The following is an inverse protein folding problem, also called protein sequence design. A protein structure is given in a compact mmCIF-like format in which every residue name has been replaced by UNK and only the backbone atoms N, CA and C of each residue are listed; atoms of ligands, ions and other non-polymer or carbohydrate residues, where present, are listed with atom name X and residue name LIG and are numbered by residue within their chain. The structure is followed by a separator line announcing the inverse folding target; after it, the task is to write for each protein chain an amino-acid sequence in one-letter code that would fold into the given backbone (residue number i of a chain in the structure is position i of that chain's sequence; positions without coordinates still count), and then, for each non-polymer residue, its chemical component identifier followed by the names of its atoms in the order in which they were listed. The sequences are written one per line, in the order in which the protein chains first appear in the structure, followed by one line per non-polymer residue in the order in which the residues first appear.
data_IF_026706893253
#
_entry.id   IF_026706893253
#
_cell.length_a   1.000
_cell.length_b   1.000
_cell.length_c   1.000
_cell.angle_alpha   90.00
_cell.angle_beta   90.00
_cell.angle_gamma   90.00
#
_symmetry.space_group_name_H-M   'P 1'
#
loop_
_entity.id
_entity.type
_entity.pdbx_description
1 polymer ?
#
# COMPACT_ATOMS: atom_id res chain seq x y z
N UNK A 1 22.59 2.62 28.82
CA UNK A 1 21.31 1.90 28.97
C UNK A 1 20.57 2.91 28.60
N UNK A 2 20.19 4.08 29.22
CA UNK A 2 19.43 5.13 28.58
C UNK A 2 19.14 5.59 27.09
N UNK A 3 20.24 5.50 26.36
CA UNK A 3 19.74 5.64 24.53
C UNK A 3 19.37 4.52 24.28
N UNK A 4 19.13 3.31 24.90
CA UNK A 4 18.11 2.50 23.95
C UNK A 4 17.00 2.84 23.73
N UNK A 5 16.52 2.91 25.54
CA UNK A 5 14.81 3.15 26.05
C UNK A 5 14.63 4.40 25.11
N UNK A 6 14.83 5.16 24.92
CA UNK A 6 14.31 6.38 24.37
C UNK A 6 14.10 5.86 22.14
N UNK A 7 15.51 5.63 21.90
CA UNK A 7 15.62 5.00 20.53
C UNK A 7 14.46 4.31 20.39
N UNK A 8 14.09 3.29 21.37
CA UNK A 8 13.26 2.23 21.15
C UNK A 8 11.34 2.66 21.37
N UNK A 9 11.52 3.99 21.92
CA UNK A 9 10.03 4.51 22.43
C UNK A 9 9.98 5.27 20.97
N UNK A 10 11.17 6.20 20.28
CA UNK A 10 10.96 7.14 18.97
C UNK A 10 10.71 5.84 18.31
N UNK A 11 11.02 4.88 17.85
CA UNK A 11 10.92 3.99 16.76
C UNK A 11 9.46 3.35 16.28
N UNK A 12 8.85 2.88 17.77
CA UNK A 12 7.45 2.58 18.47
C UNK A 12 6.50 3.47 17.76
N UNK A 13 6.64 4.99 17.75
CA UNK A 13 6.20 6.26 18.00
C UNK A 13 6.24 6.52 16.68
N UNK A 14 7.16 5.99 15.68
CA UNK A 14 7.54 6.22 14.12
C UNK A 14 6.70 5.57 13.22
N UNK A 15 7.04 4.22 13.85
CA UNK A 15 6.12 3.37 13.13
C UNK A 15 4.80 3.47 13.26
N UNK A 16 4.33 4.29 14.27
CA UNK A 16 2.37 4.19 14.76
C UNK A 16 2.09 5.26 13.69
N UNK A 17 2.95 6.33 13.67
CA UNK A 17 3.11 7.22 12.86
C UNK A 17 2.63 6.74 11.32
N UNK A 18 3.79 6.02 10.99
CA UNK A 18 3.12 5.62 9.73
C UNK A 18 2.33 4.87 9.10
N UNK A 19 1.63 3.28 10.26
CA UNK A 19 0.81 2.94 9.92
C UNK A 19 -0.57 3.98 9.64
N UNK A 20 -0.47 4.56 10.43
CA UNK A 20 -1.85 6.02 10.66
C UNK A 20 -1.82 6.24 10.05
N UNK A 21 -1.39 6.68 8.73
CA UNK A 21 -1.68 7.29 7.15
C UNK A 21 -2.34 5.92 6.42
N UNK A 22 -3.28 5.88 5.65
CA UNK A 22 -4.15 5.14 4.68
C UNK A 22 -3.63 5.39 3.35
N UNK A 23 -3.64 4.56 2.48
CA UNK A 23 -3.32 4.67 1.05
C UNK A 23 -4.35 5.09 0.70
N UNK A 24 -5.58 4.44 0.95
CA UNK A 24 -6.84 5.35 0.54
C UNK A 24 -7.62 6.35 1.04
N UNK A 25 -8.32 6.96 0.36
CA UNK A 25 -9.36 8.37 1.23
C UNK A 25 -10.71 7.41 1.70
N UNK A 26 -11.17 6.75 0.75
CA UNK A 26 -12.16 6.11 0.93
C UNK A 26 -12.34 5.30 2.15
N UNK A 27 -12.75 5.64 3.10
CA UNK A 27 -12.72 4.94 4.59
C UNK A 27 -13.05 3.56 4.63
N UNK A 28 -14.05 3.31 3.48
CA UNK A 28 -15.17 1.86 3.43
C UNK A 28 -13.75 1.05 2.35
N UNK A 29 -12.86 1.46 2.46
CA UNK A 29 -11.88 0.69 1.57
C UNK A 29 -10.82 -0.10 2.35
N UNK A 30 -10.08 -1.36 2.37
CA UNK A 30 -9.32 -1.94 3.03
C UNK A 30 -8.11 -1.21 3.16
N UNK A 31 -7.79 -0.36 2.26
CA UNK A 31 -6.70 0.38 2.06
C UNK A 31 -6.59 1.92 2.64
N UNK A 32 -8.24 2.06 3.72
CA UNK A 32 -7.48 3.21 4.19
C UNK A 32 -7.23 3.08 5.39
N UNK A 33 -6.74 4.10 6.24
CA UNK A 33 -6.18 3.29 7.64
C UNK A 33 -7.79 3.74 8.46
N UNK A 34 -7.83 2.65 9.33
CA UNK A 34 -9.24 2.38 10.08
C UNK A 34 -9.08 1.37 11.04
N UNK A 35 -8.62 1.89 12.14
CA UNK A 35 -8.91 1.02 13.06
C UNK A 35 -9.83 0.07 13.48
N UNK A 36 -10.87 0.47 13.44
CA UNK A 36 -12.42 0.03 13.43
C UNK A 36 -13.18 -1.03 12.31
N UNK A 37 -12.46 -0.49 10.79
CA UNK A 37 -13.01 -1.25 10.13
C UNK A 37 -12.46 -2.59 10.08
N UNK A 38 -11.22 -2.81 11.14
CA UNK A 38 -10.69 -4.64 10.64
C UNK A 38 -10.84 -5.19 12.24
N UNK A 39 -11.36 -6.28 12.40
CA UNK A 39 -11.44 -7.30 12.97
C UNK A 39 -10.64 -8.58 12.57
N UNK A 40 -9.43 -8.86 13.45
CA UNK A 40 -8.96 -9.92 13.05
C UNK A 40 -10.11 -11.43 13.45
N UNK A 41 -10.45 -12.57 12.96
CA UNK A 41 -11.40 -13.28 12.63
C UNK A 41 -11.95 -13.81 14.67
N UNK A 42 -10.98 -13.40 15.21
CA UNK A 42 -10.59 -13.71 17.03
C UNK A 42 -11.09 -12.73 17.38
N UNK A 43 -11.52 -11.43 17.32
CA UNK A 43 -12.41 -10.14 17.83
C UNK A 43 -13.71 -10.13 16.78
N UNK A 44 -14.37 -10.35 16.60
CA UNK A 44 -16.01 -10.09 16.12
C UNK A 44 -16.62 -8.71 16.97
N UNK A 45 -15.88 -7.25 15.92
CA UNK A 45 -16.90 -5.97 16.92
C UNK A 45 -17.05 -5.47 15.57
N UNK A 46 -18.28 -6.01 14.37
CA UNK A 46 -18.52 -5.59 13.25
C UNK A 46 -17.69 -4.52 12.05
N UNK A 47 -16.20 -5.27 12.14
CA UNK A 47 -15.67 -5.19 10.77
C UNK A 47 -15.33 -6.08 10.24
N UNK A 48 -15.06 -5.46 8.94
CA UNK A 48 -14.66 -6.59 7.95
C UNK A 48 -13.84 -7.61 8.27
N UNK A 49 -13.80 -8.61 8.45
CA UNK A 49 -13.01 -10.14 8.96
C UNK A 49 -11.68 -10.00 7.61
N UNK A 50 -10.57 -9.72 7.76
CA UNK A 50 -9.46 -9.82 7.00
C UNK A 50 -8.81 -11.89 7.40
N UNK A 51 -9.83 -12.70 6.56
CA UNK A 51 -9.28 -13.74 6.27
C UNK A 51 -7.76 -13.74 5.95
N UNK A 52 -6.86 -14.67 6.81
CA UNK A 52 -5.55 -14.62 6.58
C UNK A 52 -5.33 -15.73 5.80
N UNK A 53 -3.87 -15.22 4.53
CA UNK A 53 -4.50 -16.29 3.52
C UNK A 53 -4.00 -17.78 3.96
N UNK A 54 -4.84 -18.54 3.36
CA UNK A 54 -4.06 -20.28 3.62
C UNK A 54 -2.90 -20.69 3.05
N UNK A 55 -2.13 -21.24 4.09
CA UNK A 55 -0.86 -21.65 3.85
C UNK A 55 -0.57 -22.27 2.24
N UNK A 56 -1.52 -23.27 1.54
CA UNK A 56 -1.48 -23.12 0.14
C UNK A 56 -1.57 -22.00 -0.58
N UNK A 57 -2.29 -20.89 -0.57
CA UNK A 57 -2.13 -19.45 -0.93
C UNK A 57 -1.27 -18.80 -1.32
N UNK A 58 -0.10 -19.20 0.58
CA UNK A 58 1.28 -17.94 0.68
C UNK A 58 1.56 -19.09 0.32
N UNK A 59 2.04 -20.90 -0.49
CA UNK A 59 3.06 -21.64 -1.06
C UNK A 59 2.85 -20.88 -2.51
N UNK A 60 1.83 -21.12 -3.06
CA UNK A 60 1.14 -20.47 -4.47
C UNK A 60 2.47 -19.08 -4.76
N UNK A 61 1.97 -18.03 -4.24
CA UNK A 61 2.46 -16.78 -3.96
C UNK A 61 3.45 -16.98 -4.18
N UNK A 62 4.62 -17.26 -2.84
CA UNK A 62 5.96 -17.42 -2.93
C UNK A 62 6.49 -18.30 -4.56
N UNK A 63 6.12 -18.84 -5.04
CA UNK A 63 5.99 -19.93 -6.34
C UNK A 63 5.67 -19.51 -7.50
N UNK A 64 5.26 -18.23 -7.60
CA UNK A 64 4.59 -17.33 -8.50
C UNK A 64 5.67 -16.66 -9.22
N UNK A 65 5.79 -16.93 -10.59
CA UNK A 65 6.53 -15.74 -11.50
C UNK A 65 6.64 -14.20 -11.32
N UNK A 66 5.44 -14.18 -11.03
CA UNK A 66 4.46 -13.00 -11.29
C UNK A 66 3.89 -12.48 -9.32
N UNK A 67 5.05 -12.49 -8.55
CA UNK A 67 4.06 -12.16 -7.14
C UNK A 67 2.63 -11.36 -7.20
N UNK A 68 2.06 -12.02 -6.69
CA UNK A 68 0.65 -10.60 -6.36
C UNK A 68 0.50 -9.72 -5.39
N UNK A 69 1.15 -8.86 -5.53
CA UNK A 69 1.57 -7.70 -4.90
C UNK A 69 0.41 -7.71 -3.85
N UNK A 70 -0.50 -6.77 -4.50
CA UNK A 70 -1.59 -6.22 -3.82
C UNK A 70 -2.31 -7.43 -2.96
N UNK A 71 -2.69 -8.09 -4.13
CA UNK A 71 -3.77 -9.39 -3.53
C UNK A 71 -3.16 -9.69 -2.30
N UNK A 72 -1.75 -10.13 -2.22
CA UNK A 72 -1.07 -10.81 -0.95
C UNK A 72 -1.18 -10.26 -0.31
N UNK A 73 -0.31 -8.97 -0.54
CA UNK A 73 0.12 -7.81 0.48
C UNK A 73 -0.88 -7.25 1.70
N UNK A 74 -2.16 -7.01 1.02
CA UNK A 74 -3.71 -6.51 1.90
C UNK A 74 -4.34 -7.67 2.35
N UNK A 75 -3.73 -9.21 2.39
CA UNK A 75 -4.39 -10.13 3.16
C UNK A 75 -3.20 -10.54 4.36
N UNK A 76 -1.80 -10.34 3.97
CA UNK A 76 -0.92 -10.69 5.17
C UNK A 76 -1.17 -9.62 6.41
N UNK A 77 -1.38 -10.35 7.29
CA UNK A 77 -1.42 -10.44 8.96
C UNK A 77 -0.60 -10.84 9.69
N UNK A 78 -0.46 -9.52 10.59
CA UNK A 78 0.80 -10.26 12.11
C UNK A 78 -0.05 -11.82 12.64
N UNK A 79 0.63 -12.42 13.30
CA UNK A 79 0.45 -13.66 13.99
C UNK A 79 -0.43 -13.44 15.16
N UNK A 80 -0.98 -14.44 15.64
CA UNK A 80 -1.71 -14.00 17.39
C UNK A 80 -0.54 -14.07 17.98
N UNK A 81 0.68 -14.34 18.00
CA UNK A 81 1.93 -14.06 18.95
C UNK A 81 1.89 -12.28 18.65
N UNK A 82 2.31 -12.28 17.59
CA UNK A 82 2.73 -10.68 17.34
C UNK A 82 1.35 -9.88 17.77
N UNK A 83 0.22 -9.65 17.60
CA UNK A 83 -1.25 -8.91 18.06
C UNK A 83 -1.47 -9.29 19.32
N UNK A 84 -0.88 -10.26 19.92
CA UNK A 84 -0.50 -9.98 21.78
C UNK A 84 -0.01 -9.15 22.38
N UNK A 85 1.05 -8.52 21.71
CA UNK A 85 1.53 -6.88 21.84
C UNK A 85 1.72 -6.02 21.27
N UNK A 86 1.94 -4.40 22.33
CA UNK A 86 0.98 -3.25 21.63
C UNK A 86 2.45 -2.89 20.73
N UNK A 87 2.54 -2.18 19.70
CA UNK A 87 3.33 -1.94 18.63
C UNK A 87 4.89 -1.84 19.61
N UNK A 88 4.80 -0.96 20.75
CA UNK A 88 5.52 -0.46 21.57
C UNK A 88 6.46 -1.39 21.85
N UNK A 89 5.83 -2.31 22.71
CA UNK A 89 6.11 -3.87 23.18
C UNK A 89 6.84 -4.60 22.28
N UNK A 90 6.35 -4.82 20.52
CA UNK A 90 6.57 -5.85 20.04
C UNK A 90 7.87 -4.96 19.31
N UNK A 91 7.86 -3.95 19.50
CA UNK A 91 9.49 -3.40 18.20
C UNK A 91 10.76 -3.05 19.55
N UNK A 92 10.22 -2.79 21.14
CA UNK A 92 11.31 -2.74 21.92
C UNK A 92 11.61 -5.05 22.13
N UNK A 93 10.88 -5.73 22.13
CA UNK A 93 11.10 -6.90 22.05
C UNK A 93 11.94 -7.16 20.64
N UNK A 94 11.20 -7.36 19.74
CA UNK A 94 11.99 -7.49 18.91
C UNK A 94 13.40 -7.08 18.16
N UNK A 95 13.61 -5.95 18.66
CA UNK A 95 14.79 -5.20 18.23
C UNK A 95 15.79 -5.42 19.40
N UNK A 96 15.50 -5.77 20.51
CA UNK A 96 16.71 -6.27 21.47
C UNK A 96 17.05 -7.85 21.27
N UNK A 97 16.11 -8.27 20.75
CA UNK A 97 16.18 -9.66 20.48
C UNK A 97 16.66 -10.25 19.78
N UNK A 98 16.87 -9.03 18.34
CA UNK A 98 17.78 -9.05 16.89
C UNK A 98 19.02 -8.25 17.34
N UNK A 99 19.33 -7.45 18.14
CA UNK A 99 20.60 -7.37 18.46
C UNK A 99 21.55 -8.34 19.43
N UNK A 100 20.65 -9.13 20.51
CA UNK A 100 21.30 -10.30 21.20
C UNK A 100 21.58 -11.30 20.40
N UNK A 101 20.83 -11.71 19.55
CA UNK A 101 20.68 -13.46 18.56
C UNK A 101 21.53 -13.29 17.52
N UNK A 102 21.07 -12.07 16.61
CA UNK A 102 21.71 -11.65 15.32
C UNK A 102 22.85 -10.25 15.61
N UNK A 103 23.31 -9.88 16.48
CA UNK A 103 24.27 -8.64 16.33
C UNK A 103 24.00 -7.65 16.00
N UNK A 104 22.78 -7.69 15.46
CA UNK A 104 22.62 -6.51 14.54
C UNK A 104 22.89 -4.78 15.21
N UNK A 105 23.46 -4.41 14.12
CA UNK A 105 23.82 -2.73 14.64
C UNK A 105 22.87 -1.87 14.50
N UNK A 106 23.08 -0.72 15.04
CA UNK A 106 21.99 0.34 15.42
C UNK A 106 21.56 0.98 13.57
N UNK A 107 22.60 0.63 12.73
CA UNK A 107 22.25 0.98 11.55
C UNK A 107 21.20 0.25 11.04
N UNK A 108 21.40 -1.24 11.36
CA UNK A 108 20.24 -2.18 10.60
C UNK A 108 19.32 -1.84 10.94
N UNK A 109 19.11 -1.38 12.43
CA UNK A 109 17.59 -1.19 12.90
C UNK A 109 17.21 0.25 12.27
N UNK A 110 17.51 1.17 12.22
CA UNK A 110 17.60 2.18 11.82
C UNK A 110 17.47 2.17 9.80
N UNK A 111 17.80 1.42 9.70
CA UNK A 111 17.52 0.51 8.14
C UNK A 111 16.17 -0.13 7.89
N UNK A 112 15.68 -0.51 8.69
CA UNK A 112 14.73 -1.32 9.13
C UNK A 112 13.63 -0.52 9.10
N UNK A 113 13.81 0.85 10.14
CA UNK A 113 12.49 2.09 9.87
C UNK A 113 12.47 2.50 8.98
N UNK A 114 13.67 2.74 8.07
CA UNK A 114 13.47 3.45 6.49
C UNK A 114 12.92 2.45 5.55
N UNK A 115 13.36 1.83 5.77
CA UNK A 115 12.38 0.94 4.76
C UNK A 115 11.27 0.37 4.82
N UNK A 116 10.21 0.46 6.57
CA UNK A 116 8.74 0.79 6.50
C UNK A 116 8.60 2.28 5.91
N UNK A 117 9.27 3.24 6.27
CA UNK A 117 8.94 4.44 6.22
C UNK A 117 8.83 4.73 4.32
N UNK A 118 9.74 4.04 3.57
CA UNK A 118 9.57 3.70 1.92
C UNK A 118 8.11 3.28 0.98
N UNK A 119 7.75 1.71 2.14
CA UNK A 119 6.68 1.17 2.03
C UNK A 119 5.63 1.95 1.48
N UNK A 120 4.87 2.56 2.85
CA UNK A 120 3.79 3.79 2.67
C UNK A 120 3.99 4.75 1.85
N UNK A 121 5.35 5.31 2.13
CA UNK A 121 5.48 6.56 0.96
C UNK A 121 5.37 5.71 -0.65
N UNK A 122 5.75 4.66 -1.04
CA UNK A 122 5.14 4.23 -2.14
C UNK A 122 3.98 3.61 -2.23
N UNK A 123 3.44 3.37 -1.58
CA UNK A 123 1.87 2.79 -1.58
C UNK A 123 1.31 3.89 -1.77
N UNK A 124 1.13 5.14 -0.89
CA UNK A 124 0.60 6.10 -0.99
C UNK A 124 0.57 7.20 -2.61
N UNK A 125 2.16 7.01 -3.13
CA UNK A 125 2.14 7.66 -4.35
C UNK A 125 1.84 6.89 -5.59
N UNK A 126 1.36 5.44 -5.13
CA UNK A 126 1.18 4.58 -6.05
C UNK A 126 -0.36 4.54 -6.37
N UNK A 127 -1.08 4.98 -5.37
CA UNK A 127 -2.59 5.15 -4.64
C UNK A 127 -2.99 6.74 -5.45
N UNK A 128 -2.00 7.69 -5.45
CA UNK A 128 -2.63 8.72 -5.78
C UNK A 128 -2.35 9.23 -7.63
N UNK A 129 -1.08 8.20 -8.03
CA UNK A 129 -0.96 8.72 -9.57
C UNK A 129 -2.13 7.60 -10.14
N UNK A 130 -2.88 6.41 -9.39
CA UNK A 130 -3.82 5.89 -9.84
C UNK A 130 -4.84 6.97 -10.03
N UNK A 131 -5.57 7.19 -8.79
CA UNK A 131 -6.50 8.13 -8.89
C UNK A 131 -6.27 9.06 -9.81
N UNK A 132 -4.93 9.95 -10.08
CA UNK A 132 -5.06 11.15 -11.24
C UNK A 132 -5.07 10.37 -12.47
N UNK A 133 -4.75 8.91 -13.10
CA UNK A 133 -4.97 8.29 -14.20
C UNK A 133 -6.55 8.08 -14.31
N UNK A 134 -7.00 7.76 -13.16
CA UNK A 134 -8.91 7.48 -13.52
C UNK A 134 -9.65 8.54 -13.64
N UNK A 135 -9.10 10.05 -13.10
CA UNK A 135 -9.45 11.00 -13.32
C UNK A 135 -9.16 11.84 -14.61
N UNK A 136 -7.96 10.94 -14.91
CA UNK A 136 -7.78 11.46 -16.49
C UNK A 136 -8.58 11.08 -17.66
N UNK A 137 -8.66 9.70 -17.32
CA UNK A 137 -9.20 8.88 -18.03
C UNK A 137 -11.20 9.32 -18.24
N UNK A 138 -11.62 9.74 -17.12
CA UNK A 138 -12.95 10.23 -17.46
C UNK A 138 -13.21 11.40 -18.19
N UNK A 139 -12.23 12.36 -17.81
CA UNK A 139 -12.63 14.03 -18.68
C UNK A 139 -12.09 13.29 -20.50
N UNK A 140 -11.47 12.45 -21.04
CA UNK A 140 -11.40 11.81 -22.20
C UNK A 140 -12.53 11.26 -22.53
N UNK A 141 -13.62 10.69 -21.87
CA UNK A 141 -14.57 9.98 -22.68
C UNK A 141 -15.83 10.82 -22.59
N UNK A 142 -15.82 12.27 -22.37
CA UNK A 142 -16.87 13.42 -22.40
C UNK A 142 -16.35 14.41 -23.48
N UNK A 143 -15.23 14.27 -24.34
CA UNK A 143 -14.52 15.19 -24.97
C UNK A 143 -14.98 14.30 -26.71
N UNK A 144 -15.14 13.72 -26.73
CA UNK A 144 -15.73 12.95 -28.14
C UNK A 144 -17.04 12.76 -28.17
N UNK A 145 -18.01 13.65 -27.44
CA UNK A 145 -19.57 13.18 -28.26
C UNK A 145 -20.37 14.09 -28.73
N UNK A 146 -19.91 15.30 -29.16
CA UNK A 146 -20.52 16.71 -29.42
C UNK A 146 -19.72 17.47 -30.52
N UNK A 147 -19.32 16.60 -31.98
CA UNK A 147 -18.72 16.95 -33.18
C UNK A 147 -19.03 16.15 -34.59
N UNK A 148 -19.80 15.43 -34.08
CA UNK A 148 -20.24 14.83 -35.92
C UNK A 148 -21.49 14.18 -36.17
N UNK A 149 -22.67 15.15 -36.08
CA UNK A 149 -24.06 14.27 -36.22
C UNK A 149 -24.87 15.47 -36.52
N UNK A 150 -24.46 15.90 -37.69
CA UNK A 150 -25.45 16.92 -38.61
C UNK A 150 -24.97 16.72 -40.09
N UNK A 151 -24.27 15.70 -40.78
CA UNK A 151 -24.50 15.56 -42.21
C UNK A 151 -25.09 14.83 -42.59
N UNK A 152 -26.23 15.31 -43.68
CA UNK A 152 -27.17 14.59 -44.36
C UNK A 152 -28.87 15.00 -43.86
N UNK A 153 -29.26 15.86 -45.12
CA UNK A 153 -30.34 15.54 -45.98
C UNK A 153 -31.14 16.92 -46.31
N UNK A 154 -30.80 16.65 -48.05
CA UNK A 154 -31.58 17.06 -48.90
C UNK A 154 -31.99 18.99 -48.27
N UNK A 155 -31.52 20.21 -48.91
CA UNK A 155 -33.07 20.67 -49.82
C UNK A 155 -32.05 21.80 -50.99
N UNK A 156 -32.09 21.77 -52.14
CA UNK A 156 -31.62 22.17 -53.13
C UNK A 156 -31.84 24.06 -53.29
N UNK A 157 -30.77 25.00 -53.18
CA UNK A 157 -31.36 26.04 -53.45
C UNK A 157 -30.59 27.35 -53.02
N UNK A 158 -29.38 28.07 -54.24
CA UNK A 158 -29.71 28.98 -54.21
C UNK A 158 -28.51 29.99 -53.29
N UNK A 159 -27.50 30.50 -54.15
CA UNK A 159 -26.51 32.08 -53.99
C UNK A 159 -26.25 32.73 -52.74
N UNK A 160 -25.63 32.69 -52.48
CA UNK A 160 -24.48 34.02 -52.03
C UNK A 160 -24.62 35.11 -51.56
N UNK A 161 -24.44 35.74 -50.50
CA UNK A 161 -23.72 36.68 -50.37
C UNK A 161 -24.01 36.88 -49.10
N UNK A 162 -22.87 37.27 -47.99
CA UNK A 162 -22.29 38.51 -47.60
C UNK A 162 -22.87 38.85 -46.03
N UNK A 163 -21.52 39.25 -45.36
CA UNK A 163 -21.71 39.79 -44.19
C UNK A 163 -22.80 41.12 -43.24
N UNK A 164 -21.77 40.26 -41.84
CA UNK A 164 -23.07 41.65 -41.16
C UNK A 164 -22.57 41.22 -39.61
N UNK A 165 -21.40 41.55 -38.98
CA UNK A 165 -20.87 41.77 -37.54
C UNK A 165 -22.20 42.54 -36.97
N UNK A 166 -22.44 41.75 -35.46
CA UNK A 166 -22.59 43.25 -34.47
C UNK A 166 -23.16 42.34 -32.84
N UNK A 167 -22.53 42.21 -32.53
CA UNK A 167 -23.13 42.65 -30.38
C UNK A 167 -24.28 42.77 -29.99
N UNK A 168 -24.73 42.50 -29.46
CA UNK A 168 -25.02 42.76 -27.86
C UNK A 168 -25.11 41.90 -26.58
N UNK A 169 -24.69 42.89 -25.52
CA UNK A 169 -24.81 42.21 -23.92
C UNK A 169 -26.34 42.18 -23.43
N UNK A 170 -25.99 40.99 -22.59
CA UNK A 170 -26.90 40.86 -21.81
C UNK A 170 -27.09 40.04 -20.71
N UNK A 171 -26.84 40.83 -19.65
CA UNK A 171 -27.00 39.98 -18.55
C UNK A 171 -28.36 39.90 -17.37
N UNK A 172 -28.43 38.72 -17.33
CA UNK A 172 -28.89 38.08 -15.66
C UNK A 172 -28.96 37.04 -15.50
N UNK A 173 -29.16 36.97 -13.58
CA UNK A 173 -28.95 35.37 -12.88
C UNK A 173 -30.39 35.15 -12.66
N UNK A 174 -30.25 33.89 -12.28
CA UNK A 174 -30.70 32.54 -11.24
C UNK A 174 -31.11 31.53 -12.47
N UNK A 175 -30.61 30.49 -12.47
CA UNK A 175 -30.85 29.53 -10.62
C UNK A 175 -30.10 28.61 -10.72
N UNK A 176 -29.99 27.78 -9.29
CA UNK A 176 -29.60 26.94 -8.43
C UNK A 176 -30.35 25.40 -8.02
N UNK A 177 -30.37 24.63 -9.78
CA UNK A 177 -31.30 23.17 -9.26
C UNK A 177 -30.11 22.26 -9.62
N UNK A 178 -29.99 21.62 -8.42
CA UNK A 178 -29.83 19.91 -8.92
C UNK A 178 -30.37 18.82 -9.91
N UNK A 179 -29.40 18.30 -10.81
CA UNK A 179 -29.97 16.88 -10.96
C UNK A 179 -29.09 16.27 -11.49
N UNK A 180 -29.07 14.78 -10.79
CA UNK A 180 -28.13 13.71 -11.06
C UNK A 180 -27.97 13.55 -11.91
N UNK A 181 -27.08 12.57 -12.91
CA UNK A 181 -26.58 11.74 -13.64
C UNK A 181 -27.04 10.39 -13.66
N UNK A 182 -27.97 9.83 -13.72
CA UNK A 182 -28.16 8.30 -14.04
C UNK A 182 -27.68 7.58 -14.82
N UNK A 183 -26.57 6.60 -14.30
CA UNK A 183 -25.37 6.19 -16.10
C UNK A 183 -26.22 4.69 -15.44
N UNK A 184 -26.93 4.47 -16.80
CA UNK A 184 -27.37 3.65 -16.96
C UNK A 184 -26.28 2.43 -18.28
N UNK A 185 -26.44 1.30 -17.61
CA UNK A 185 -26.53 -0.52 -18.20
C UNK A 185 -25.09 -0.51 -19.31
N UNK A 186 -24.15 -1.21 -18.89
CA UNK A 186 -23.79 -2.21 -19.42
C UNK A 186 -24.01 -2.41 -20.79
N UNK A 187 -22.66 -2.73 -21.63
CA UNK A 187 -22.52 -3.67 -22.85
C UNK A 187 -21.00 -4.31 -22.90
N UNK A 188 -21.26 -5.49 -23.22
CA UNK A 188 -20.02 -6.29 -23.44
C UNK A 188 -18.59 -6.36 -24.43
N UNK A 189 -17.67 -6.68 -24.00
CA UNK A 189 -16.95 -7.63 -25.01
C UNK A 189 -15.86 -8.31 -24.47
N UNK A 190 -15.39 -9.23 -24.08
CA UNK A 190 -14.52 -10.46 -24.23
C UNK A 190 -12.97 -9.81 -23.65
N UNK A 191 -12.88 -10.70 -22.72
CA UNK A 191 -11.17 -11.46 -22.71
C UNK A 191 -11.33 -12.77 -21.89
N UNK A 192 -10.98 -13.76 -22.37
CA UNK A 192 -10.88 -14.92 -21.61
C UNK A 192 -9.16 -15.45 -21.14
N UNK A 193 -8.89 -15.55 -19.87
CA UNK A 193 -8.40 -16.23 -19.34
C UNK A 193 -8.70 -16.81 -17.99
N UNK A 194 -8.99 -18.03 -17.69
CA UNK A 194 -8.09 -18.89 -16.31
C UNK A 194 -8.84 -19.18 -15.11
N UNK A 195 -8.96 -20.13 -14.25
CA UNK A 195 -9.96 -19.90 -13.49
C UNK A 195 -8.88 -19.40 -12.37
N UNK A 196 -9.61 -18.18 -11.86
CA UNK A 196 -9.23 -17.99 -10.72
C UNK A 196 -10.37 -17.56 -10.24
N UNK A 197 -11.50 -17.99 -9.67
CA UNK A 197 -12.55 -18.11 -9.06
C UNK A 197 -12.09 -18.45 -7.29
N UNK A 198 -11.60 -17.09 -7.25
CA UNK A 198 -12.23 -16.67 -5.36
C UNK A 198 -12.71 -15.75 -5.16
N UNK A 199 -14.34 -15.60 -5.68
CA UNK A 199 -14.96 -14.07 -5.69
C UNK A 199 -15.78 -13.99 -4.58
N UNK A 200 -14.67 -13.23 -3.39
CA UNK A 200 -15.14 -12.88 -2.17
C UNK A 200 -13.76 -11.57 -1.71
N UNK A 201 -12.80 -11.50 -2.19
CA UNK A 201 -11.92 -10.67 -1.94
C UNK A 201 -12.01 -9.18 -2.18
N UNK A 202 -12.57 -9.26 -3.06
CA UNK A 202 -12.86 -7.52 -3.95
C UNK A 202 -13.67 -6.55 -3.46
N UNK A 203 -14.78 -7.48 -2.92
CA UNK A 203 -16.48 -6.22 -2.39
C UNK A 203 -15.38 -5.39 -1.56
N UNK A 204 -14.97 -5.47 -0.74
CA UNK A 204 -14.28 -4.59 0.02
C UNK A 204 -13.26 -3.46 -0.62
N UNK A 205 -12.50 -3.50 -1.60
CA UNK A 205 -12.17 -2.40 -1.93
C UNK A 205 -12.69 -1.20 -2.79
N UNK A 206 -12.38 -0.38 -2.58
CA UNK A 206 -12.65 0.80 -3.92
C UNK A 206 -12.40 0.65 -5.39
N UNK A 207 -13.09 1.03 -6.46
CA UNK A 207 -12.81 0.83 -7.69
C UNK A 207 -11.29 1.19 -7.49
N UNK A 208 -11.01 2.00 -7.33
CA UNK A 208 -9.22 2.46 -7.30
C UNK A 208 -8.61 1.36 -6.97
N UNK A 209 -8.60 0.77 -5.62
CA UNK A 209 -7.81 -0.10 -4.79
C UNK A 209 -8.36 -1.66 -5.77
N UNK A 210 -9.43 -1.60 -6.15
CA UNK A 210 -9.31 -3.65 -6.81
C UNK A 210 -8.71 -4.01 -7.24
N UNK A 211 -8.29 -3.09 -8.40
CA UNK A 211 -6.89 -3.24 -9.69
C UNK A 211 -5.42 -3.22 -9.24
N UNK A 212 -5.31 -2.73 -8.61
CA UNK A 212 -4.12 -1.95 -7.79
C UNK A 212 -3.00 -3.08 -6.77
N UNK A 213 -1.56 -2.99 -7.40
CA UNK A 213 -0.62 -3.52 -6.82
C UNK A 213 -0.62 -3.02 -5.15
N UNK A 214 -1.13 -1.84 -4.63
CA UNK A 214 -0.67 -1.10 -3.27
C UNK A 214 -2.09 -2.17 -2.41
N UNK A 215 -0.74 -2.13 -1.02
CA UNK A 215 -1.75 -2.37 0.34
C UNK A 215 -1.37 -0.96 0.87
N UNK A 216 -1.52 -1.42 2.02
CA UNK A 216 -1.33 -0.33 3.16
C UNK A 216 -0.46 -1.44 4.39
N UNK A 217 0.28 -0.42 5.28
CA UNK A 217 0.61 -0.47 6.79
C UNK A 217 -0.54 -0.43 7.50
N UNK A 218 -1.02 -1.31 8.48
CA UNK A 218 -2.04 -0.87 8.52
C UNK A 218 -1.54 -1.70 10.30
N UNK A 219 -2.74 -1.41 11.63
CA UNK A 219 -2.56 -1.82 13.04
C UNK A 219 -2.55 -3.43 13.05
N UNK A 220 -3.01 -4.20 11.81
CA UNK A 220 -3.21 -5.82 11.70
C UNK A 220 -2.26 -6.61 11.45
N UNK A 221 -1.13 -5.62 10.48
CA UNK A 221 -0.10 -6.23 9.89
C UNK A 221 1.35 -5.81 10.17
N UNK A 222 1.59 -4.29 10.66
CA UNK A 222 2.50 -3.63 10.75
C UNK A 222 3.61 -4.59 11.47
N UNK A 223 3.54 -5.44 11.88
CA UNK A 223 4.45 -6.44 13.35
C UNK A 223 4.99 -6.86 12.40
N UNK A 224 4.28 -7.74 11.68
CA UNK A 224 4.57 -8.60 10.20
C UNK A 224 5.62 -7.73 9.27
N UNK A 225 5.22 -6.83 8.98
CA UNK A 225 6.12 -6.05 8.00
C UNK A 225 7.26 -4.97 8.85
N UNK A 226 7.37 -5.12 10.25
CA UNK A 226 8.30 -4.85 11.12
C UNK A 226 9.38 -5.61 10.93
N UNK A 227 8.89 -6.82 11.28
CA UNK A 227 9.71 -8.11 10.88
C UNK A 227 10.57 -8.46 9.57
N UNK A 228 9.71 -8.50 8.71
CA UNK A 228 10.28 -8.31 7.24
C UNK A 228 11.05 -7.09 6.75
N UNK A 229 10.89 -5.99 7.42
CA UNK A 229 11.88 -4.68 7.06
C UNK A 229 13.27 -5.43 8.05
N UNK A 230 13.13 -5.92 9.09
CA UNK A 230 14.62 -6.16 9.94
C UNK A 230 15.09 -7.40 9.38
N UNK A 231 14.05 -8.05 8.81
CA UNK A 231 15.04 -9.86 8.23
C UNK A 231 16.02 -8.93 7.20
N UNK A 232 15.39 -7.96 6.49
CA UNK A 232 15.74 -7.42 5.07
C UNK A 232 17.09 -6.78 5.23
N UNK A 233 17.34 -5.73 6.10
CA UNK A 233 18.25 -5.14 6.87
C UNK A 233 18.99 -5.85 7.37
N UNK A 234 18.63 -6.99 8.05
CA UNK A 234 19.63 -8.08 8.35
C UNK A 234 21.01 -8.87 7.02
N UNK A 235 19.51 -9.79 6.29
CA UNK A 235 20.43 -10.31 5.06
C UNK A 235 21.58 -8.60 4.15
N UNK A 236 21.46 -7.74 3.96
CA UNK A 236 21.49 -6.61 3.21
C UNK A 236 22.66 -5.82 4.29
N UNK A 237 23.01 -6.03 5.17
CA UNK A 237 23.56 -4.50 6.03
C UNK A 237 24.78 -5.89 7.17
N UNK A 238 24.40 -6.74 7.26
CA UNK A 238 25.46 -7.68 8.46
C UNK A 238 26.11 -8.43 7.51
N UNK A 239 27.28 -8.22 7.34
CA UNK A 239 28.19 -9.14 6.79
C UNK A 239 28.52 -10.56 7.19
N UNK A 240 28.63 -10.77 8.10
CA UNK A 240 28.44 -12.52 9.18
C UNK A 240 27.13 -13.27 8.52
N UNK A 241 25.97 -13.02 7.94
CA UNK A 241 24.91 -13.22 7.02
C UNK A 241 25.00 -13.56 5.87
N UNK A 242 26.17 -13.11 5.36
CA UNK A 242 26.38 -13.01 3.77
C UNK A 242 26.71 -14.40 3.19
N UNK A 243 27.15 -15.37 4.20
CA UNK A 243 27.13 -16.80 3.50
C UNK A 243 26.29 -17.64 4.18
N UNK A 244 25.24 -17.24 4.64
CA UNK A 244 24.22 -18.88 5.46
C UNK A 244 23.23 -18.20 4.82
N UNK A 245 22.55 -19.29 4.51
CA UNK A 245 21.44 -20.01 3.79
C UNK A 245 20.07 -19.01 4.24
N UNK A 246 19.81 -18.66 3.23
CA UNK A 246 18.46 -17.27 3.49
C UNK A 246 17.13 -17.64 3.87
N UNK A 247 17.21 -19.22 3.51
CA UNK A 247 15.70 -19.88 4.13
C UNK A 247 15.86 -20.19 5.54
N UNK A 248 17.17 -20.72 6.05
CA UNK A 248 17.41 -21.14 7.61
C UNK A 248 17.58 -19.70 8.28
N UNK A 249 17.82 -19.13 7.67
CA UNK A 249 17.93 -17.21 8.72
C UNK A 249 16.63 -17.04 8.92
N UNK A 250 15.84 -16.64 7.98
CA UNK A 250 14.61 -16.48 7.54
C UNK A 250 13.54 -17.53 9.09
N UNK A 251 13.70 -18.84 9.04
CA UNK A 251 13.75 -19.48 9.65
C UNK A 251 13.71 -19.21 10.95
N UNK A 252 14.77 -19.04 11.55
CA UNK A 252 15.58 -18.59 13.12
C UNK A 252 15.21 -17.10 13.40
N UNK A 253 15.24 -16.36 12.18
CA UNK A 253 14.63 -14.94 12.47
C UNK A 253 12.53 -15.02 13.00
N UNK A 254 11.68 -15.71 11.79
CA UNK A 254 10.67 -16.16 11.97
C UNK A 254 10.34 -16.57 13.79
N UNK A 255 11.10 -17.57 13.96
CA UNK A 255 10.91 -18.17 15.18
C UNK A 255 11.09 -17.00 16.03
N UNK A 256 11.98 -16.11 16.30
CA UNK A 256 12.40 -15.00 17.29
C UNK A 256 11.02 -13.85 17.32
N UNK A 257 10.58 -13.25 15.93
CA UNK A 257 9.96 -12.51 15.78
C UNK A 257 8.53 -13.10 15.89
N UNK A 258 8.23 -14.63 16.42
CA UNK A 258 6.75 -14.87 16.53
C UNK A 258 6.07 -14.66 14.98
N UNK A 259 6.81 -14.99 14.03
CA UNK A 259 6.06 -15.18 12.65
C UNK A 259 6.20 -16.17 12.05
N UNK A 260 5.15 -16.89 11.46
CA UNK A 260 4.70 -17.73 10.87
C UNK A 260 6.07 -17.78 9.57
N UNK A 261 6.26 -18.55 9.02
CA UNK A 261 7.68 -18.93 8.38
C UNK A 261 7.32 -18.30 6.52
N UNK A 262 6.15 -18.66 6.18
CA UNK A 262 5.89 -18.48 5.17
C UNK A 262 5.21 -17.19 4.88
N UNK A 263 4.43 -16.30 5.86
CA UNK A 263 3.87 -15.27 6.05
C UNK A 263 4.99 -14.09 5.75
N UNK A 264 6.02 -14.53 6.75
CA UNK A 264 7.08 -13.57 7.22
C UNK A 264 7.84 -14.29 5.46
N UNK A 265 7.86 -14.87 4.32
CA UNK A 265 8.68 -14.93 3.19
C UNK A 265 7.67 -13.74 2.15
N UNK A 266 6.71 -14.43 2.62
CA UNK A 266 5.91 -13.45 1.15
C UNK A 266 6.10 -11.61 1.82
N UNK A 267 5.98 -11.07 3.29
CA UNK A 267 6.26 -10.18 3.54
C UNK A 267 7.45 -9.74 2.84
N UNK A 268 8.14 -10.67 3.18
CA UNK A 268 9.67 -10.09 2.80
C UNK A 268 9.72 -9.75 1.19
N UNK A 269 8.81 -10.89 0.17
CA UNK A 269 8.61 -10.33 -0.88
C UNK A 269 7.95 -9.32 -1.38
N UNK A 270 7.11 -8.93 -0.50
CA UNK A 270 6.14 -7.62 -0.82
C UNK A 270 7.03 -6.67 -0.72
N UNK A 271 7.99 -6.67 0.41
CA UNK A 271 8.74 -5.59 0.63
C UNK A 271 9.58 -5.35 -0.87
N UNK A 272 10.40 -6.09 -1.06
CA UNK A 272 11.79 -6.42 -2.40
C UNK A 272 10.71 -6.17 -3.76
N UNK A 273 9.41 -6.52 -4.04
CA UNK A 273 8.82 -5.76 -5.12
C UNK A 273 8.34 -4.47 -4.89
N UNK A 274 8.39 -3.77 -3.73
CA UNK A 274 7.99 -2.61 -3.51
C UNK A 274 9.25 -1.59 -3.42
N UNK A 275 10.58 -1.93 -3.57
CA UNK A 275 11.30 -1.18 -2.90
C UNK A 275 12.50 -1.74 -3.50
N UNK A 276 13.09 -2.57 -4.65
CA UNK A 276 13.98 -3.71 -4.95
C UNK A 276 15.18 -2.55 -5.35
N UNK A 277 15.03 -1.54 -5.66
CA UNK A 277 16.00 -0.52 -6.34
C UNK A 277 16.55 0.15 -5.54
N UNK A 278 16.15 0.50 -4.22
CA UNK A 278 16.36 1.04 -2.68
C UNK A 278 16.55 0.14 -1.59
N UNK A 279 16.41 -1.04 -1.78
CA UNK A 279 17.32 -1.72 -0.99
C UNK A 279 18.40 -1.66 -0.28
N UNK A 280 19.20 -0.69 -0.55
CA UNK A 280 20.53 -0.52 -0.64
C UNK A 280 20.12 0.94 0.44
N UNK A 281 20.75 0.61 1.31
CA UNK A 281 21.16 1.79 3.03
C UNK A 281 21.92 3.17 1.79
N UNK A 282 21.11 4.09 1.57
CA UNK A 282 21.72 5.73 1.61
C UNK A 282 21.82 6.22 2.84
N UNK A 283 22.86 6.70 3.33
CA UNK A 283 23.56 7.80 4.30
C UNK A 283 22.44 8.83 4.65
N UNK A 284 21.84 8.99 3.44
CA UNK A 284 20.75 10.25 3.97
C UNK A 284 19.41 9.92 4.14
N UNK A 285 19.26 8.55 3.35
CA UNK A 285 17.83 7.74 3.89
C UNK A 285 18.43 7.46 5.80
N UNK A 286 19.55 6.65 6.09
CA UNK A 286 19.39 6.83 7.65
C UNK A 286 18.84 8.17 8.18
N UNK A 287 20.04 8.88 8.01
CA UNK A 287 19.80 10.84 8.29
C UNK A 287 18.72 11.21 8.50
N UNK A 288 17.75 10.75 7.24
CA UNK A 288 15.86 10.97 6.78
C UNK A 288 15.45 10.36 8.73
N UNK A 289 15.88 9.10 8.75
CA UNK A 289 14.93 8.43 9.91
C UNK A 289 15.50 8.94 11.23
N UNK A 290 16.87 9.45 11.56
CA UNK A 290 17.34 9.88 12.79
C UNK A 290 16.80 11.14 12.85
N UNK A 291 16.40 12.10 12.27
CA UNK A 291 15.99 13.35 12.12
C UNK A 291 14.51 13.43 12.42
N UNK A 292 13.53 12.23 11.72
CA UNK A 292 12.46 12.22 12.25
C UNK A 292 12.28 11.48 13.52
N UNK A 293 12.95 10.75 13.90
CA UNK A 293 12.86 9.73 15.10
C UNK A 293 12.98 11.49 16.04
N UNK A 294 13.62 12.45 16.01
CA UNK A 294 13.92 13.71 16.53
C UNK A 294 15.26 13.17 17.77
N UNK A 295 16.08 11.94 17.50
CA UNK A 295 17.35 11.84 18.00
C UNK A 295 18.40 12.72 17.58
N UNK A 296 19.00 13.05 18.40
CA UNK A 296 20.74 13.73 18.59
C UNK A 296 21.47 12.64 18.53
N UNK A 297 21.56 11.56 17.44
CA UNK A 297 22.84 10.52 17.45
C UNK A 297 23.76 11.33 16.83
N UNK A 298 25.07 10.66 17.79
CA UNK A 298 26.25 11.09 17.91
C UNK A 298 27.00 10.43 16.40
N UNK A 299 27.07 11.50 15.43
CA UNK A 299 27.79 10.96 13.95
C UNK A 299 28.19 9.55 14.06
N UNK A 300 27.32 9.27 13.42
CA UNK A 300 28.35 7.73 12.41
C UNK A 300 29.16 8.01 11.47
#
# INVERSE_FOLDING_TARGET
MESSGKLLAAAAAFVENISAVGVCSNEGCLNAFNPSAFSLPLKFNGGVPVLPPTAARLEAAIAAEVFPLGLIGRQLCSSVTQLGFTVKEYVAKLFTSAQHQFGCSLETLLHSLWILERIQTRNILAQQKGIIALRNGSYCRFSDVDNDMWAGKDTSGLILTETGATVHDGINAEEIRSAAPLVSSVSSEMRSVGPMSDVGDDDSLCTVCTGSRVFSLQPWNVQLFIAASLLLSIKVNEDAFAEVDGEMLTLQFGTMAGCEFKALLCAERCVCELIWDELRVTRKGIENVIRRLGMRLPVL
#
